data_IF_232504183782
#
_entry.id   IF_232504183782
#
_cell.length_a   1.000
_cell.length_b   1.000
_cell.length_c   1.000
_cell.angle_alpha   90.00
_cell.angle_beta   90.00
_cell.angle_gamma   90.00
#
_symmetry.space_group_name_H-M   'P 1'
#
loop_
_entity.id
_entity.type
_entity.pdbx_description
1 polymer ?
#
# COMPACT_ATOMS: atom_id res chain seq x y z
N UNK A 1 40.16 -10.01 45.18
CA UNK A 1 40.61 -9.15 43.11
C UNK A 1 40.22 -10.04 42.01
N UNK A 2 40.57 -11.83 42.63
CA UNK A 2 40.35 -12.81 40.72
C UNK A 2 38.73 -12.72 40.81
N UNK A 3 37.70 -12.94 41.83
CA UNK A 3 36.41 -12.82 41.41
C UNK A 3 36.00 -11.93 40.53
N UNK A 4 36.39 -11.00 41.21
CA UNK A 4 35.94 -9.45 39.88
C UNK A 4 36.67 -9.59 38.30
N UNK A 5 37.78 -9.85 38.15
CA UNK A 5 38.40 -10.37 36.91
C UNK A 5 38.02 -11.35 36.28
N UNK A 6 37.26 -12.39 37.33
CA UNK A 6 36.95 -13.80 36.52
C UNK A 6 35.37 -12.90 35.97
N UNK A 7 34.04 -12.04 36.65
CA UNK A 7 33.15 -11.53 36.19
C UNK A 7 33.37 -10.56 35.00
N UNK A 8 34.18 -9.85 35.03
CA UNK A 8 34.39 -8.96 34.32
C UNK A 8 35.15 -9.45 32.64
N UNK A 9 35.98 -10.77 32.86
CA UNK A 9 36.26 -11.40 31.86
C UNK A 9 34.69 -11.84 30.93
N UNK A 10 34.14 -12.88 31.86
CA UNK A 10 32.61 -13.30 31.36
C UNK A 10 31.81 -12.57 30.60
N UNK A 11 31.47 -11.05 31.57
CA UNK A 11 30.39 -10.40 31.23
C UNK A 11 31.58 -9.82 29.24
N UNK A 12 32.64 -9.32 29.42
CA UNK A 12 33.46 -8.87 28.17
C UNK A 12 32.92 -10.08 27.17
N UNK A 13 33.35 -11.44 27.06
CA UNK A 13 32.96 -12.69 26.48
C UNK A 13 31.40 -12.81 25.87
N UNK A 14 30.23 -12.48 27.18
CA UNK A 14 29.04 -12.68 26.73
C UNK A 14 28.77 -11.23 25.89
N UNK A 15 29.32 -10.32 26.22
CA UNK A 15 29.13 -8.91 25.30
C UNK A 15 29.74 -9.11 23.90
N UNK A 16 30.79 -9.97 23.36
CA UNK A 16 31.64 -9.83 22.21
C UNK A 16 30.27 -11.21 21.74
N UNK A 17 30.13 -11.94 22.35
CA UNK A 17 29.42 -13.24 21.81
C UNK A 17 27.78 -12.21 21.21
N UNK A 18 27.17 -11.67 22.20
CA UNK A 18 26.32 -11.22 21.99
C UNK A 18 26.08 -9.94 20.77
N UNK A 19 27.69 -9.33 20.74
CA UNK A 19 27.15 -8.67 19.35
C UNK A 19 27.72 -9.45 18.14
N UNK A 20 28.92 -10.02 17.99
CA UNK A 20 28.84 -11.30 17.11
C UNK A 20 27.25 -11.47 16.60
N UNK A 21 26.02 -11.79 17.28
CA UNK A 21 25.01 -12.62 16.89
C UNK A 21 24.09 -11.53 16.37
N UNK A 22 24.38 -10.15 17.10
CA UNK A 22 23.70 -9.38 16.31
C UNK A 22 24.35 -8.90 14.80
N UNK A 23 25.51 -8.75 15.07
CA UNK A 23 25.81 -8.66 13.78
C UNK A 23 25.55 -9.61 12.40
N UNK A 24 25.56 -10.87 12.96
CA UNK A 24 25.28 -11.90 11.88
C UNK A 24 23.76 -11.72 11.46
N UNK A 25 22.69 -11.49 12.80
CA UNK A 25 21.50 -11.25 12.62
C UNK A 25 20.99 -10.20 11.45
N UNK A 26 21.71 -9.27 11.55
CA UNK A 26 21.59 -7.96 10.46
C UNK A 26 22.00 -8.22 9.31
N UNK A 27 23.14 -9.20 9.23
CA UNK A 27 24.20 -9.22 8.18
C UNK A 27 23.33 -10.27 7.60
N UNK A 28 22.33 -11.17 7.79
CA UNK A 28 21.14 -12.13 7.26
C UNK A 28 20.56 -11.62 6.16
N UNK A 29 20.83 -10.21 6.42
CA UNK A 29 19.60 -9.33 5.51
C UNK A 29 20.73 -9.49 4.11
N UNK A 30 21.41 -9.82 3.90
CA UNK A 30 22.21 -10.35 2.70
C UNK A 30 21.77 -11.42 1.90
N UNK A 31 22.02 -12.31 2.65
CA UNK A 31 21.00 -13.51 2.30
C UNK A 31 19.41 -13.92 2.02
N UNK A 32 18.58 -12.69 2.26
CA UNK A 32 16.89 -12.96 2.23
C UNK A 32 17.06 -13.33 0.43
N UNK A 33 15.55 -13.73 0.29
CA UNK A 33 15.40 -14.23 -1.16
C UNK A 33 16.17 -13.16 -2.15
N UNK A 34 16.20 -13.81 -3.50
CA UNK A 34 17.25 -13.29 -4.64
C UNK A 34 16.40 -11.94 -4.98
N UNK A 35 16.47 -10.73 -4.45
CA UNK A 35 15.90 -8.95 -4.86
C UNK A 35 16.65 -9.32 -6.61
N UNK A 36 17.31 -9.94 -7.05
CA UNK A 36 17.12 -9.65 -8.77
C UNK A 36 16.22 -10.71 -9.11
N UNK A 37 15.44 -11.43 -9.03
CA UNK A 37 14.28 -11.79 -9.58
C UNK A 37 12.99 -11.24 -9.36
N UNK A 38 13.00 -10.26 -8.48
CA UNK A 38 11.91 -9.27 -8.49
C UNK A 38 12.04 -8.16 -9.73
N UNK A 39 13.42 -7.90 -10.92
CA UNK A 39 13.51 -7.72 -12.00
C UNK A 39 12.27 -7.97 -13.24
N UNK A 40 11.88 -9.37 -12.86
CA UNK A 40 11.07 -10.17 -14.08
C UNK A 40 9.79 -10.57 -13.17
N UNK A 41 9.75 -10.86 -11.96
CA UNK A 41 8.99 -11.74 -11.00
C UNK A 41 8.04 -10.84 -10.29
N UNK A 42 6.70 -10.68 -10.19
CA UNK A 42 6.16 -10.18 -9.14
C UNK A 42 5.75 -11.36 -7.85
N UNK A 43 5.82 -10.16 -6.76
CA UNK A 43 6.07 -10.98 -5.33
C UNK A 43 4.59 -11.44 -5.52
N UNK A 44 4.44 -12.94 -5.02
CA UNK A 44 3.10 -13.03 -4.80
C UNK A 44 2.51 -13.03 -3.10
N UNK A 45 3.44 -13.19 -1.93
CA UNK A 45 2.95 -12.82 -0.89
C UNK A 45 4.17 -11.93 -0.45
N UNK A 46 3.82 -10.72 0.54
CA UNK A 46 4.82 -10.73 0.88
C UNK A 46 4.58 -10.52 2.42
N UNK A 47 5.93 -10.19 3.33
CA UNK A 47 5.64 -9.99 4.83
C UNK A 47 4.79 -9.46 5.50
N UNK A 48 4.11 -8.45 4.85
CA UNK A 48 2.91 -7.27 5.76
C UNK A 48 1.77 -8.33 5.19
N UNK A 49 1.80 -8.28 4.31
CA UNK A 49 0.80 -9.84 3.96
C UNK A 49 0.59 -10.47 4.82
N UNK A 50 1.72 -11.68 5.51
CA UNK A 50 1.66 -12.43 6.05
C UNK A 50 1.70 -12.57 7.53
N UNK A 51 1.69 -10.97 7.85
CA UNK A 51 1.58 -10.35 9.13
C UNK A 51 -0.12 -9.97 9.52
N UNK A 52 -0.59 -9.87 8.11
CA UNK A 52 -1.50 -9.41 8.21
C UNK A 52 -2.66 -10.52 8.56
N UNK A 53 -2.39 -11.69 7.67
CA UNK A 53 -3.42 -12.55 8.04
C UNK A 53 -3.09 -13.45 9.37
N UNK A 54 -1.83 -13.71 10.11
CA UNK A 54 -1.14 -13.54 11.03
C UNK A 54 -2.26 -13.03 12.68
N UNK A 55 -2.36 -11.79 12.30
CA UNK A 55 -2.80 -10.63 12.63
C UNK A 55 -4.54 -10.95 13.28
N UNK A 56 -5.19 -11.21 11.78
CA UNK A 56 -6.76 -11.70 11.78
C UNK A 56 -6.75 -13.04 12.55
N UNK A 57 -5.86 -13.71 12.19
CA UNK A 57 -5.82 -15.24 12.86
C UNK A 57 -5.84 -15.11 14.27
N UNK A 58 -5.27 -13.99 15.12
CA UNK A 58 -5.20 -13.94 16.31
C UNK A 58 -6.40 -13.16 17.00
N UNK A 59 -7.32 -12.51 15.98
CA UNK A 59 -8.28 -11.46 16.92
C UNK A 59 -9.13 -12.70 16.28
N UNK A 60 -9.54 -13.76 15.97
CA UNK A 60 -10.15 -14.94 15.50
C UNK A 60 -11.27 -14.63 13.85
N UNK A 61 -10.52 -13.68 13.24
CA UNK A 61 -11.32 -12.79 11.91
C UNK A 61 -11.18 -14.08 11.15
N UNK A 62 -11.52 -15.38 11.23
CA UNK A 62 -11.53 -16.39 9.73
C UNK A 62 -11.58 -16.22 8.51
N UNK A 63 -12.86 -15.50 8.46
CA UNK A 63 -13.31 -15.29 6.88
C UNK A 63 -12.40 -13.70 6.17
N UNK A 64 -11.29 -13.29 6.72
CA UNK A 64 -10.84 -12.12 6.00
C UNK A 64 -9.49 -12.87 5.04
N UNK A 65 -9.28 -12.22 4.34
CA UNK A 65 -8.61 -12.71 3.03
C UNK A 65 -7.92 -11.37 2.71
N UNK A 66 -7.03 -11.51 2.04
CA UNK A 66 -5.82 -10.56 1.19
C UNK A 66 -6.44 -10.15 0.34
N UNK A 67 -6.85 -9.01 -0.22
CA UNK A 67 -7.44 -8.90 -1.93
C UNK A 67 -6.28 -8.06 -2.65
N UNK A 68 -5.49 -8.34 -3.51
CA UNK A 68 -4.91 -7.75 -4.25
C UNK A 68 -4.47 -8.27 -5.91
N UNK A 69 -4.55 -7.36 -7.02
CA UNK A 69 -4.67 -7.41 -8.27
C UNK A 69 -3.53 -6.63 -8.21
N UNK A 70 -2.35 -7.27 -9.30
CA UNK A 70 -1.22 -6.61 -10.30
C UNK A 70 -1.63 -6.42 -11.34
N UNK A 71 -1.38 -4.73 -11.41
CA UNK A 71 -1.60 -4.17 -12.58
C UNK A 71 -0.08 -3.89 -13.17
N UNK A 72 0.72 -3.31 -14.05
CA UNK A 72 1.69 -2.96 -14.62
C UNK A 72 1.35 -1.26 -14.58
N UNK A 73 2.59 -0.40 -14.48
CA UNK A 73 2.52 0.79 -14.38
C UNK A 73 2.22 1.73 -15.15
N UNK A 74 2.04 1.06 -16.14
CA UNK A 74 1.43 1.47 -17.48
C UNK A 74 0.06 1.26 -17.53
N UNK A 75 -0.46 0.79 -16.59
CA UNK A 75 -2.03 0.48 -16.22
C UNK A 75 -2.45 1.49 -15.24
N UNK A 76 -1.62 2.13 -14.76
CA UNK A 76 -2.15 2.95 -13.54
C UNK A 76 -2.09 4.47 -13.76
N UNK A 77 -3.07 4.96 -13.16
CA UNK A 77 -3.47 6.53 -13.60
C UNK A 77 -1.79 7.17 -13.63
N UNK A 78 -1.53 8.29 -14.08
CA UNK A 78 -0.33 8.90 -13.88
C UNK A 78 -0.46 10.04 -13.00
N UNK A 79 -1.70 10.71 -12.67
CA UNK A 79 -1.61 11.31 -11.46
C UNK A 79 -1.80 10.21 -9.76
N UNK A 80 -2.00 8.94 -10.19
CA UNK A 80 -1.62 8.04 -8.59
C UNK A 80 -0.49 7.93 -8.43
N UNK A 81 0.17 7.58 -9.35
CA UNK A 81 1.22 7.75 -9.29
C UNK A 81 2.64 8.80 -8.58
N UNK A 82 2.08 9.81 -9.21
CA UNK A 82 2.64 11.17 -8.93
C UNK A 82 1.96 11.51 -7.52
N UNK A 83 0.77 11.64 -7.04
CA UNK A 83 0.15 11.67 -5.73
C UNK A 83 0.53 10.72 -4.52
N UNK A 84 1.41 9.80 -4.92
CA UNK A 84 2.24 8.78 -3.93
C UNK A 84 3.46 9.59 -3.93
N UNK A 85 3.89 9.42 -5.43
CA UNK A 85 5.52 10.46 -5.03
C UNK A 85 5.57 11.58 -4.05
N UNK A 86 4.57 12.42 -4.72
CA UNK A 86 4.44 14.08 -3.70
C UNK A 86 4.12 13.49 -1.89
N UNK A 87 3.10 12.60 -2.05
CA UNK A 87 2.96 12.55 -0.39
C UNK A 87 3.76 11.74 0.68
N UNK A 88 5.07 10.45 -0.43
CA UNK A 88 5.92 9.80 0.66
C UNK A 88 7.09 10.20 0.20
N UNK A 89 7.26 10.63 -1.15
CA UNK A 89 8.51 10.76 -1.56
C UNK A 89 8.92 12.08 -3.08
N UNK A 90 9.27 12.77 -2.07
CA UNK A 90 8.87 13.87 -3.40
C UNK A 90 10.13 13.32 -4.24
N UNK A 91 11.35 13.38 -3.86
CA UNK A 91 12.80 13.43 -4.41
C UNK A 91 12.91 11.72 -4.55
N UNK A 92 12.12 11.27 -5.15
CA UNK A 92 12.24 9.45 -5.40
C UNK A 92 13.77 8.91 -6.37
N UNK A 93 13.16 9.70 -7.53
CA UNK A 93 14.39 9.77 -9.04
C UNK A 93 15.53 10.11 -8.51
N UNK A 94 15.39 11.00 -7.49
CA UNK A 94 17.00 12.18 -7.25
C UNK A 94 17.73 11.16 -6.12
N UNK A 95 17.54 10.25 -5.38
CA UNK A 95 18.32 9.85 -4.39
C UNK A 95 18.59 8.25 -4.71
N UNK A 96 19.48 7.11 -4.31
CA UNK A 96 19.37 5.87 -4.39
C UNK A 96 19.27 5.46 -3.28
N UNK A 97 17.95 5.10 -2.85
CA UNK A 97 17.27 4.86 -1.38
C UNK A 97 17.02 5.60 -0.71
N UNK A 98 17.81 6.21 -0.36
CA UNK A 98 17.94 7.21 1.12
C UNK A 98 17.70 9.04 0.69
N UNK A 99 16.73 9.61 1.31
CA UNK A 99 16.62 10.82 0.92
C UNK A 99 17.58 11.75 2.68
N UNK A 100 18.19 11.70 2.51
CA UNK A 100 19.42 11.96 4.34
C UNK A 100 18.72 13.59 4.56
N UNK A 101 18.48 14.63 2.85
CA UNK A 101 18.15 15.71 3.66
C UNK A 101 16.47 16.22 3.90
N UNK A 102 15.83 14.72 3.52
CA UNK A 102 14.27 14.76 4.48
C UNK A 102 14.51 14.40 5.75
N UNK A 103 15.36 13.16 6.03
CA UNK A 103 15.65 12.29 6.97
C UNK A 103 15.90 13.65 7.87
N UNK A 104 17.12 14.53 7.75
CA UNK A 104 17.37 15.31 8.71
C UNK A 104 16.57 16.26 9.07
N UNK A 105 15.92 16.69 8.29
CA UNK A 105 14.37 17.80 8.14
C UNK A 105 13.52 16.87 9.20
N UNK A 106 13.04 15.76 9.23
CA UNK A 106 11.90 15.17 10.10
C UNK A 106 12.82 15.04 11.51
N UNK A 107 14.10 14.33 11.77
CA UNK A 107 14.80 14.82 12.84
C UNK A 107 14.80 15.99 13.82
N UNK A 108 15.29 17.04 12.64
CA UNK A 108 15.09 18.39 13.27
C UNK A 108 13.49 18.92 14.21
N UNK A 109 12.50 18.16 12.98
CA UNK A 109 11.20 18.69 13.44
C UNK A 109 10.86 18.14 14.74
N UNK A 110 11.34 16.91 14.92
CA UNK A 110 10.93 15.98 15.99
C UNK A 110 11.49 16.44 17.30
N UNK A 111 12.56 16.87 17.08
CA UNK A 111 13.51 17.31 18.05
C UNK A 111 12.90 18.63 18.72
N UNK A 112 12.12 19.65 17.87
CA UNK A 112 11.36 20.40 18.16
C UNK A 112 10.51 20.54 18.74
N UNK A 113 9.40 19.50 18.48
CA UNK A 113 7.91 18.98 18.87
C UNK A 113 7.65 18.59 20.10
N UNK A 114 9.71 17.87 20.40
CA UNK A 114 9.58 16.68 21.63
C UNK A 114 8.83 15.37 21.14
N UNK A 115 8.47 15.25 19.91
CA UNK A 115 7.48 14.08 19.36
C UNK A 115 8.35 13.35 18.44
N UNK A 116 8.75 11.88 18.68
CA UNK A 116 9.25 10.86 17.43
C UNK A 116 7.68 10.86 16.28
N UNK A 117 7.22 12.02 15.51
CA UNK A 117 5.96 11.97 14.48
C UNK A 117 5.98 12.00 13.13
N UNK A 118 7.15 12.63 12.42
CA UNK A 118 7.73 12.53 11.24
C UNK A 118 8.96 11.72 10.65
N UNK A 119 8.41 10.91 9.77
CA UNK A 119 9.15 9.91 9.10
C UNK A 119 9.33 10.42 7.84
N UNK A 120 10.91 10.20 7.88
CA UNK A 120 11.67 10.59 6.56
C UNK A 120 12.32 9.54 5.84
N UNK A 121 11.12 8.63 5.45
CA UNK A 121 11.69 7.05 4.97
C UNK A 121 11.33 7.07 3.55
N UNK A 122 12.02 6.74 2.73
CA UNK A 122 11.68 6.79 1.27
C UNK A 122 10.53 5.82 0.84
N UNK A 123 10.21 5.83 -0.82
CA UNK A 123 9.10 4.62 -0.85
C UNK A 123 10.00 3.40 -0.56
N UNK A 124 11.69 3.41 -1.17
CA UNK A 124 12.51 2.04 -1.63
C UNK A 124 12.56 1.65 0.02
N UNK A 125 12.95 2.02 0.86
CA UNK A 125 12.75 1.82 1.98
C UNK A 125 11.52 1.14 2.76
N UNK A 126 10.43 1.72 2.85
CA UNK A 126 8.69 1.31 2.58
C UNK A 126 8.38 -0.20 1.74
N UNK A 127 9.48 0.01 0.88
CA UNK A 127 9.42 -1.29 -0.14
C UNK A 127 9.91 -2.58 0.56
N UNK A 128 11.24 -2.02 0.78
CA UNK A 128 12.40 -3.05 1.39
C UNK A 128 11.32 -3.70 2.81
N UNK A 129 10.70 -2.97 3.73
CA UNK A 129 10.03 -2.97 4.95
C UNK A 129 8.56 -3.94 4.35
N UNK A 130 7.90 -3.72 3.34
CA UNK A 130 7.02 -4.49 3.20
C UNK A 130 6.97 -5.79 3.00
N UNK A 131 8.12 -6.24 1.52
CA UNK A 131 8.56 -7.79 0.77
C UNK A 131 8.90 -8.47 2.02
N UNK A 132 9.91 -7.91 3.14
CA UNK A 132 10.65 -8.99 3.86
C UNK A 132 10.76 -8.73 5.04
N UNK A 133 9.66 -7.83 6.12
CA UNK A 133 10.21 -7.30 7.21
C UNK A 133 8.77 -7.23 7.89
N UNK A 134 8.91 -7.98 8.74
CA UNK A 134 7.26 -7.55 10.49
C UNK A 134 7.49 -6.01 10.16
N UNK A 135 6.26 -5.23 10.57
CA UNK A 135 5.92 -3.69 11.00
C UNK A 135 6.37 -3.36 12.33
N UNK A 136 7.41 -4.02 12.86
CA UNK A 136 7.92 -3.88 14.55
C UNK A 136 8.99 -2.24 14.19
N UNK A 137 8.38 -1.84 15.51
CA UNK A 137 9.60 -0.69 15.94
C UNK A 137 10.96 -1.00 16.27
N UNK A 138 11.53 -2.37 15.95
CA UNK A 138 12.96 -2.79 16.32
C UNK A 138 13.63 -1.99 15.65
N UNK A 139 14.73 -1.52 16.11
CA UNK A 139 16.30 -0.89 15.65
C UNK A 139 16.95 -1.79 14.73
N UNK A 140 17.42 -3.08 15.08
CA UNK A 140 18.01 -4.22 14.12
C UNK A 140 16.82 -4.25 13.03
N UNK A 141 15.79 -4.33 12.92
CA UNK A 141 14.55 -4.38 11.64
C UNK A 141 14.78 -2.95 11.00
N UNK A 142 15.21 -2.15 11.55
CA UNK A 142 15.61 -0.73 10.83
C UNK A 142 16.96 -0.70 10.01
N UNK A 143 18.07 -1.75 10.89
CA UNK A 143 19.02 -1.60 10.21
C UNK A 143 19.27 -2.90 8.95
N UNK A 144 18.12 -4.00 9.35
CA UNK A 144 18.12 -5.22 7.87
C UNK A 144 17.58 -4.13 6.48
N UNK A 145 16.54 -3.43 7.06
CA UNK A 145 16.01 -2.56 6.20
C UNK A 145 16.48 -1.44 5.34
N UNK A 146 17.96 -1.44 5.97
CA UNK A 146 18.29 0.14 4.97
C UNK A 146 19.50 -1.22 4.19
N UNK A 147 19.86 -2.23 4.70
CA UNK A 147 20.61 -3.46 3.89
C UNK A 147 19.71 -3.34 2.51
N UNK A 148 18.40 -3.97 2.43
CA UNK A 148 17.44 -4.51 2.02
C UNK A 148 17.01 -3.15 0.97
N UNK A 149 17.04 -2.12 1.28
CA UNK A 149 16.72 -0.70 0.33
C UNK A 149 17.92 -0.58 -0.49
N UNK A 150 19.34 -0.69 -0.08
CA UNK A 150 20.49 -0.69 -0.98
C UNK A 150 20.68 -1.90 -1.81
N UNK A 151 20.40 -3.38 -1.45
CA UNK A 151 19.78 -4.07 -2.30
C UNK A 151 18.56 -3.29 -3.57
N UNK A 152 17.83 -2.94 -3.29
CA UNK A 152 16.75 -3.07 -4.17
C UNK A 152 17.29 -2.18 -4.92
N UNK A 153 17.82 -0.91 -4.30
CA UNK A 153 18.08 0.13 -5.38
C UNK A 153 19.38 -0.42 -6.31
N UNK A 154 20.26 -1.16 -5.93
CA UNK A 154 21.42 -1.53 -6.88
C UNK A 154 20.83 -2.46 -7.97
N UNK A 155 19.31 -3.48 -7.42
CA UNK A 155 19.24 -4.68 -8.66
C UNK A 155 18.00 -4.03 -9.33
N UNK A 156 17.49 -3.40 -8.86
CA UNK A 156 15.71 -2.75 -9.62
C UNK A 156 15.85 -1.08 -10.43
N UNK A 157 15.53 -1.13 -11.78
CA UNK A 157 15.32 0.40 -11.88
C UNK A 157 14.24 1.27 -10.73
N UNK A 158 14.37 2.41 -10.49
CA UNK A 158 13.07 3.12 -10.13
C UNK A 158 11.53 3.03 -10.47
N UNK A 159 11.79 2.96 -11.53
CA UNK A 159 10.37 2.79 -12.42
C UNK A 159 9.85 1.36 -11.65
N UNK A 160 10.86 0.16 -12.03
CA UNK A 160 10.27 -1.33 -10.85
C UNK A 160 10.14 -0.97 -9.57
N UNK A 161 10.69 -0.54 -8.72
CA UNK A 161 10.59 0.39 -7.17
C UNK A 161 9.03 0.27 -6.93
N UNK A 162 8.93 1.63 -7.79
CA UNK A 162 7.93 2.20 -7.87
C UNK A 162 6.11 1.41 -8.30
N UNK A 163 6.46 0.71 -9.16
CA UNK A 163 5.63 -0.41 -9.88
C UNK A 163 5.52 -1.32 -8.66
N UNK A 164 6.67 -2.11 -8.23
CA UNK A 164 6.39 -3.12 -7.42
C UNK A 164 5.69 -2.23 -6.30
N UNK A 165 5.89 -1.13 -5.47
CA UNK A 165 5.84 -0.88 -4.29
C UNK A 165 4.21 -0.19 -4.63
N UNK A 166 3.13 0.52 -5.56
CA UNK A 166 2.27 0.61 -5.88
C UNK A 166 1.08 -0.88 -6.03
N UNK A 167 2.38 -1.62 -6.30
CA UNK A 167 1.27 -2.85 -6.01
C UNK A 167 1.08 -4.08 -4.53
N UNK A 168 2.43 -3.54 -3.99
CA UNK A 168 2.28 -4.25 -2.46
C UNK A 168 2.25 -3.65 -0.97
N UNK A 169 1.87 -2.31 -1.52
CA UNK A 169 1.20 -1.43 -0.43
C UNK A 169 -0.16 -1.75 0.05
N UNK A 170 -0.07 -1.75 1.45
CA UNK A 170 -1.36 -2.12 2.09
C UNK A 170 -1.91 -0.66 2.00
N UNK A 171 -3.29 -0.10 1.73
CA UNK A 171 -4.04 1.01 1.20
C UNK A 171 -5.50 0.88 2.55
N UNK A 172 -5.68 -0.05 2.63
CA UNK A 172 -7.10 -0.65 3.88
C UNK A 172 -6.47 -2.12 4.49
N UNK A 173 -7.68 -2.21 6.01
CA UNK A 173 -7.40 -3.71 6.25
C UNK A 173 -7.60 -5.07 5.56
N UNK A 174 -6.13 -5.33 4.90
CA UNK A 174 -6.21 -6.42 3.84
C UNK A 174 -6.66 -6.22 2.39
N UNK A 175 -6.18 -4.63 2.12
CA UNK A 175 -6.37 -4.10 0.62
C UNK A 175 -4.92 -3.85 0.02
N UNK A 176 -4.53 -4.79 -0.68
CA UNK A 176 -2.87 -4.57 -1.02
C UNK A 176 -2.95 -4.03 -2.36
N UNK A 177 -2.37 -3.34 -3.05
CA UNK A 177 -2.25 -2.97 -4.20
C UNK A 177 -3.09 -1.41 -5.05
N UNK A 178 -2.35 -0.41 -5.49
CA UNK A 178 -3.33 0.37 -6.12
C UNK A 178 -4.68 0.27 -6.57
N UNK A 179 -4.76 -1.06 -7.39
CA UNK A 179 -5.79 -1.78 -8.16
C UNK A 179 -6.76 -2.19 -7.72
N UNK A 180 -6.49 -2.83 -6.32
CA UNK A 180 -7.48 -3.36 -5.46
C UNK A 180 -7.85 -2.15 -4.48
N UNK A 181 -7.12 -1.36 -4.57
CA UNK A 181 -7.87 0.18 -3.80
C UNK A 181 -8.57 1.23 -4.50
N UNK A 182 -8.39 0.74 -5.80
CA UNK A 182 -9.04 1.77 -6.56
C UNK A 182 -10.45 0.93 -6.67
N UNK A 183 -10.38 -0.16 -7.11
CA UNK A 183 -11.67 -0.65 -7.03
C UNK A 183 -12.96 -1.21 -5.78
N UNK A 184 -12.03 -0.85 -4.82
CA UNK A 184 -12.51 -0.81 -3.38
C UNK A 184 -13.69 0.37 -2.66
N UNK A 185 -12.41 1.34 -3.11
CA UNK A 185 -13.06 2.76 -2.83
C UNK A 185 -13.33 3.30 -3.62
N UNK A 186 -13.15 3.24 -4.66
CA UNK A 186 -13.92 4.27 -5.94
C UNK A 186 -15.08 3.76 -7.35
N UNK A 187 -14.49 2.09 -7.18
CA UNK A 187 -15.43 1.15 -7.88
C UNK A 187 -14.79 1.32 -9.47
N UNK A 188 -13.80 1.20 -9.96
CA UNK A 188 -12.84 2.19 -11.01
C UNK A 188 -11.90 1.30 -10.82
N UNK A 189 -10.90 1.11 -12.13
CA UNK A 189 -9.90 0.55 -12.61
C UNK A 189 -8.58 1.26 -11.82
N UNK A 190 -7.18 1.36 -11.88
CA UNK A 190 -6.06 2.35 -10.55
C UNK A 190 -6.13 3.07 -11.93
N UNK A 191 -6.26 2.95 -13.64
CA UNK A 191 -6.10 3.80 -14.65
C UNK A 191 -6.49 5.04 -14.85
N UNK A 192 -8.28 4.96 -13.97
CA UNK A 192 -9.42 5.59 -14.14
C UNK A 192 -9.51 6.43 -13.11
N UNK A 193 -8.14 6.96 -11.79
CA UNK A 193 -8.31 7.28 -10.78
C UNK A 193 -8.43 9.22 -11.12
N UNK A 194 -8.74 9.88 -10.77
CA UNK A 194 -8.63 11.11 -10.94
C UNK A 194 -7.67 11.81 -10.25
N UNK A 195 -7.02 12.93 -10.56
CA UNK A 195 -6.30 13.73 -9.59
C UNK A 195 -6.88 13.73 -8.23
N UNK A 196 -7.65 13.65 -7.98
CA UNK A 196 -8.30 14.00 -6.40
C UNK A 196 -8.86 12.54 -5.33
N UNK A 197 -8.97 11.64 -6.36
CA UNK A 197 -8.92 10.31 -5.79
C UNK A 197 -7.66 10.12 -5.44
N UNK A 198 -6.77 10.14 -6.77
CA UNK A 198 -5.26 9.69 -6.52
C UNK A 198 -4.57 10.78 -5.38
N UNK A 199 -5.19 11.99 -5.17
CA UNK A 199 -4.90 12.08 -3.70
C UNK A 199 -5.04 11.65 -2.80
N UNK A 200 -6.62 11.71 -2.48
CA UNK A 200 -6.89 10.93 -1.53
C UNK A 200 -6.25 9.62 -0.78
N UNK A 201 -5.89 8.62 -1.86
CA UNK A 201 -5.48 7.60 -1.74
C UNK A 201 -4.12 7.66 -1.16
N UNK A 202 -3.22 8.84 -1.84
CA UNK A 202 -2.03 8.62 -1.73
C UNK A 202 -1.68 9.64 0.36
N UNK A 203 -2.60 10.02 0.86
CA UNK A 203 -2.20 10.32 1.90
C UNK A 203 -2.55 9.66 2.79
N UNK A 204 -3.30 8.07 2.43
CA UNK A 204 -3.91 7.16 3.27
C UNK A 204 -2.57 5.98 4.25
N UNK A 205 -1.86 6.28 3.01
CA UNK A 205 -0.35 5.01 3.09
C UNK A 205 -0.11 5.07 4.38
N UNK A 206 0.27 6.50 4.99
CA UNK A 206 0.82 6.35 6.20
C UNK A 206 0.11 5.69 7.47
N UNK A 207 -1.09 5.25 7.31
CA UNK A 207 -2.25 4.81 8.02
C UNK A 207 -3.24 4.24 7.68
N UNK A 208 -3.17 2.79 6.95
CA UNK A 208 -4.20 2.45 5.99
C UNK A 208 -5.37 2.09 6.42
N UNK A 209 -5.10 1.43 7.87
CA UNK A 209 -6.00 1.05 8.73
C UNK A 209 -7.01 1.88 9.69
N UNK A 210 -6.58 3.00 9.59
CA UNK A 210 -7.49 3.93 10.54
C UNK A 210 -7.73 5.51 9.76
N UNK A 211 -7.43 5.60 8.38
CA UNK A 211 -7.56 6.25 6.98
C UNK A 211 -8.43 5.51 6.19
N UNK A 212 -9.30 6.72 5.91
CA UNK A 212 -9.95 5.89 4.49
C UNK A 212 -10.14 7.05 3.44
N UNK A 213 -9.87 6.85 2.55
CA UNK A 213 -9.94 7.70 1.46
C UNK A 213 -11.20 8.36 0.91
N UNK A 214 -11.96 7.00 1.53
CA UNK A 214 -13.40 7.94 0.85
C UNK A 214 -14.39 8.68 2.15
N UNK A 215 -13.64 8.58 3.17
CA UNK A 215 -14.15 9.03 4.41
C UNK A 215 -14.34 10.53 4.95
N UNK A 216 -14.86 11.08 5.81
CA UNK A 216 -15.32 12.12 5.99
C UNK A 216 -14.50 12.86 7.35
N UNK A 217 -13.15 12.40 6.76
CA UNK A 217 -11.48 12.72 7.92
C UNK A 217 -11.46 13.89 7.71
N UNK A 218 -11.71 14.92 8.23
CA UNK A 218 -10.76 16.18 7.77
C UNK A 218 -9.45 16.31 7.58
N UNK A 219 -8.52 15.05 8.22
CA UNK A 219 -7.03 15.40 7.89
C UNK A 219 -7.43 14.34 6.51
N UNK A 220 -7.66 13.50 5.82
CA UNK A 220 -7.59 13.17 4.94
C UNK A 220 -8.44 14.36 3.59
N UNK A 221 -9.12 15.00 3.88
CA UNK A 221 -9.54 15.95 3.34
C UNK A 221 -8.52 17.40 2.77
N UNK A 222 -8.06 17.69 3.89
CA UNK A 222 -6.79 19.00 3.95
C UNK A 222 -5.94 18.53 3.61
N UNK A 223 -5.38 17.16 3.63
CA UNK A 223 -3.81 16.23 3.06
C UNK A 223 -3.63 16.19 1.72
N UNK A 224 -4.82 15.54 0.72
CA UNK A 224 -5.22 15.47 -0.47
C UNK A 224 -5.97 17.11 -1.03
N UNK A 225 -6.03 17.74 -0.19
CA UNK A 225 -5.99 19.18 -0.94
C UNK A 225 -4.68 19.93 -1.15
N UNK A 226 -3.84 19.73 -0.13
CA UNK A 226 -2.30 19.76 -0.67
C UNK A 226 -1.47 19.02 -1.34
N UNK A 227 -1.99 17.67 -1.51
CA UNK A 227 -1.35 17.17 -3.03
C UNK A 227 -1.66 17.19 -4.37
N UNK A 228 -3.27 17.88 -4.22
CA UNK A 228 -3.66 17.84 -5.46
C UNK A 228 -3.02 19.81 -5.58
N UNK A 229 -3.34 20.35 -5.01
CA UNK A 229 -2.44 22.00 -5.23
C UNK A 229 -0.96 21.39 -5.50
N UNK A 230 -0.38 21.12 -4.99
CA UNK A 230 1.12 20.30 -5.67
C UNK A 230 1.19 20.03 -7.37
N UNK A 231 -0.14 19.07 -7.15
CA UNK A 231 -0.07 18.68 -8.40
C UNK A 231 0.10 19.71 -9.64
N UNK A 232 -1.06 20.58 -8.99
CA UNK A 232 -1.64 21.76 -10.25
C UNK A 232 -0.31 22.64 -10.08
N UNK A 233 0.26 23.30 -9.22
CA UNK A 233 1.10 23.97 -9.25
C UNK A 233 2.22 23.27 -10.09
N UNK A 234 2.52 22.49 -10.81
CA UNK A 234 3.55 21.86 -11.06
C UNK A 234 3.21 21.03 -12.55
N UNK A 235 2.25 22.03 -13.05
CA UNK A 235 1.16 21.25 -14.41
C UNK A 235 0.90 19.88 -14.44
N UNK A 236 0.76 19.10 -13.81
CA UNK A 236 0.18 17.57 -13.25
C UNK A 236 -0.92 17.32 -13.50
N UNK A 237 -1.81 18.33 -13.44
CA UNK A 237 -2.99 18.42 -13.54
C UNK A 237 -3.23 20.33 -14.25
N UNK A 238 -3.96 19.76 -15.01
CA UNK A 238 -4.63 21.07 -16.24
C UNK A 238 -5.81 21.51 -15.55
N UNK A 239 -6.55 22.37 -14.47
CA UNK A 239 -7.88 22.56 -14.36
C UNK A 239 -8.86 23.00 -15.18
N UNK A 240 -8.40 23.58 -15.96
CA UNK A 240 -9.17 23.87 -17.54
C UNK A 240 -9.41 22.71 -17.94
N UNK A 241 -8.51 21.74 -18.30
CA UNK A 241 -8.81 20.47 -19.31
C UNK A 241 -9.24 19.68 -18.60
N UNK A 242 -9.76 19.59 -17.24
CA UNK A 242 -10.77 19.08 -16.31
C UNK A 242 -11.93 18.94 -16.23
N UNK A 243 -12.54 20.97 -16.25
CA UNK A 243 -13.67 21.38 -16.32
C UNK A 243 -14.48 20.62 -17.76
N UNK A 244 -13.20 20.94 -19.16
CA UNK A 244 -13.63 20.45 -20.35
C UNK A 244 -14.10 19.05 -20.52
N UNK A 245 -13.89 18.26 -19.83
CA UNK A 245 -13.76 16.87 -19.48
C UNK A 245 -15.07 16.40 -18.72
N UNK A 246 -15.49 17.37 -17.55
CA UNK A 246 -16.47 16.95 -17.11
C UNK A 246 -17.99 17.90 -17.85
N UNK A 247 -17.50 18.75 -18.73
CA UNK A 247 -18.55 19.24 -19.01
C UNK A 247 -19.43 17.83 -19.99
N UNK A 248 -21.04 17.63 -19.72
CA UNK A 248 -21.76 17.34 -20.49
C UNK A 248 -21.35 17.73 -22.10
N UNK A 249 -21.26 16.02 -23.24
CA UNK A 249 -20.38 16.26 -24.73
C UNK A 249 -21.62 17.33 -24.99
N UNK A 250 -21.23 18.21 -25.67
CA UNK A 250 -21.73 19.26 -26.47
C UNK A 250 -22.47 19.05 -27.38
N UNK A 251 -23.72 19.21 -27.33
CA UNK A 251 -25.03 18.89 -28.02
C UNK A 251 -24.46 18.87 -29.02
N UNK A 252 -25.55 18.23 -29.96
CA UNK A 252 -25.37 17.83 -31.55
C UNK A 252 -25.13 18.82 -32.05
N UNK A 253 -23.52 19.00 -33.07
CA UNK A 253 -23.60 19.90 -33.93
C UNK A 253 -24.05 20.81 -33.73
N UNK A 254 -24.15 21.94 -33.93
CA UNK A 254 -25.31 23.10 -34.78
C UNK A 254 -25.44 22.73 -36.58
N UNK A 255 -26.74 22.30 -36.68
CA UNK A 255 -26.99 21.78 -37.90
C UNK A 255 -26.26 22.55 -39.27
N UNK A 256 -25.00 22.16 -39.68
CA UNK A 256 -24.43 23.14 -40.57
C UNK A 256 -25.17 23.21 -41.77
N UNK A 257 -25.82 23.82 -42.29
CA UNK A 257 -26.64 24.41 -43.37
C UNK A 257 -26.04 24.91 -44.43
N UNK A 258 -25.36 23.24 -44.88
CA UNK A 258 -25.27 22.70 -45.48
C UNK A 258 -26.62 22.09 -46.85
N UNK A 259 -26.29 22.48 -48.00
CA UNK A 259 -28.26 21.65 -48.82
C UNK A 259 -27.48 20.37 -49.03
N UNK A 260 -28.48 19.63 -48.25
CA UNK A 260 -28.85 18.46 -48.63
C UNK A 260 -28.86 17.62 -50.19
N UNK A 261 -27.86 17.25 -50.89
CA UNK A 261 -28.33 16.26 -51.94
C UNK A 261 -29.35 15.74 -52.03
N UNK A 262 -30.21 16.47 -53.30
CA UNK A 262 -31.61 15.65 -53.89
C UNK A 262 -31.87 14.27 -53.72
N UNK A 263 -32.39 13.47 -52.75
CA UNK A 263 -32.29 11.99 -53.43
C UNK A 263 -32.67 10.89 -51.87
N UNK A 264 -32.62 11.22 -51.05
CA UNK A 264 -32.94 10.01 -49.70
C UNK A 264 -34.19 10.98 -49.23
N UNK A 265 -35.57 10.21 -49.36
CA UNK A 265 -36.39 10.29 -48.77
C UNK A 265 -36.47 9.89 -47.09
N UNK A 266 -36.71 10.01 -46.14
CA UNK A 266 -36.87 9.44 -44.68
C UNK A 266 -37.97 8.15 -44.91
N UNK A 267 -37.18 6.51 -44.40
CA UNK A 267 -37.83 5.82 -44.31
C UNK A 267 -38.40 5.58 -42.97
N UNK A 268 -38.98 5.96 -42.10
CA UNK A 268 -39.96 5.08 -40.87
C UNK A 268 -39.96 3.85 -40.70
N UNK A 269 -38.79 3.71 -39.86
CA UNK A 269 -38.68 2.11 -39.44
C UNK A 269 -39.83 2.01 -38.37
N UNK A 270 -41.05 1.70 -38.55
CA UNK A 270 -41.65 1.23 -36.79
C UNK A 270 -41.06 -0.07 -36.59
N UNK A 271 -40.45 -0.42 -35.03
CA UNK A 271 -40.02 -1.54 -34.43
C UNK A 271 -41.01 -1.84 -33.64
N UNK A 272 -41.56 -2.71 -34.00
CA UNK A 272 -42.74 -3.39 -33.35
C UNK A 272 -42.30 -3.83 -31.65
N UNK A 273 -42.89 -3.61 -30.39
CA UNK A 273 -42.83 -3.93 -29.40
C UNK A 273 -42.91 -5.22 -29.21
N UNK A 274 -42.37 -6.21 -28.84
CA UNK A 274 -42.76 -7.56 -28.53
C UNK A 274 -42.59 -7.82 -27.11
N UNK A 275 -43.27 -7.44 -26.26
CA UNK A 275 -43.46 -8.27 -24.29
C UNK A 275 -43.17 -9.69 -24.33
N UNK A 276 -42.66 -10.25 -24.09
CA UNK A 276 -42.00 -11.84 -23.49
C UNK A 276 -41.68 -11.98 -21.91
N UNK A 277 -43.06 -12.39 -20.99
CA UNK A 277 -42.61 -12.66 -19.97
C UNK A 277 -41.81 -13.35 -19.01
N UNK A 278 -41.92 -12.63 -17.50
CA UNK A 278 -40.42 -13.23 -16.98
C UNK A 278 -41.22 -14.28 -16.24
N UNK A 279 -40.98 -15.39 -15.69
CA UNK A 279 -41.58 -16.62 -14.93
C UNK A 279 -40.64 -16.21 -13.92
N UNK A 280 -41.48 -16.32 -12.12
CA UNK A 280 -41.38 -15.89 -11.24
C UNK A 280 -40.81 -17.63 -10.51
N UNK A 281 -39.71 -17.49 -9.67
CA UNK A 281 -39.01 -18.90 -9.39
C UNK A 281 -38.62 -18.25 -7.85
N UNK A 282 -39.92 -18.18 -6.79
CA UNK A 282 -39.57 -18.62 -5.44
C UNK A 282 -38.74 -19.96 -5.09
N UNK A 283 -37.10 -19.31 -4.14
CA UNK A 283 -36.89 -20.74 -3.51
C UNK A 283 -36.42 -20.35 -2.16
N UNK A 284 -36.84 -21.55 -1.54
CA UNK A 284 -37.19 -21.52 -0.04
C UNK A 284 -35.79 -21.45 0.62
N UNK A 285 -35.55 -21.16 1.98
CA UNK A 285 -34.27 -21.10 2.36
C UNK A 285 -34.17 -22.32 3.74
N UNK A 286 -33.35 -22.89 3.40
CA UNK A 286 -33.32 -24.21 4.43
C UNK A 286 -31.91 -23.90 5.19
N UNK A 287 -32.00 -24.02 6.32
CA UNK A 287 -30.78 -23.89 7.27
C UNK A 287 -30.45 -24.77 7.67
N UNK A 288 -28.41 -24.80 8.17
CA UNK A 288 -28.31 -26.19 7.99
C UNK A 288 -27.76 -25.90 9.91
N UNK A 289 -27.81 -27.05 10.56
CA UNK A 289 -27.48 -27.72 11.49
C UNK A 289 -25.78 -27.47 11.89
N UNK A 290 -25.81 -27.50 13.40
CA UNK A 290 -24.94 -26.84 14.05
C UNK A 290 -24.29 -28.06 14.46
N UNK A 291 -22.44 -28.33 13.93
CA UNK A 291 -21.77 -29.81 14.71
C UNK A 291 -21.12 -28.99 14.57
N UNK A 292 -20.74 -29.19 15.98
CA UNK A 292 -19.48 -28.70 16.82
C UNK A 292 -18.34 -29.91 16.16
N UNK A 293 -16.97 -29.29 15.69
CA UNK A 293 -15.89 -29.67 15.45
C UNK A 293 -14.78 -29.09 16.45
N UNK A 294 -14.12 -30.18 17.35
CA UNK A 294 -12.78 -30.11 17.92
C UNK A 294 -11.75 -29.49 17.02
N UNK A 295 -10.86 -29.10 17.65
CA UNK A 295 -9.89 -28.06 16.68
C UNK A 295 -8.45 -28.75 16.58
N UNK A 296 -8.05 -28.87 15.44
CA UNK A 296 -6.90 -30.03 15.31
C UNK A 296 -5.54 -29.25 15.87
N UNK A 297 -4.79 -30.09 16.46
CA UNK A 297 -3.62 -29.67 17.24
C UNK A 297 -2.52 -28.86 16.69
N UNK A 298 -2.73 -28.81 15.00
CA UNK A 298 -1.80 -27.93 14.80
C UNK A 298 -1.87 -25.96 15.11
N UNK A 299 -2.81 -26.35 15.66
CA UNK A 299 -3.47 -24.81 16.17
C UNK A 299 -2.51 -24.17 17.31
N UNK A 300 -1.83 -25.28 18.18
CA UNK A 300 -1.31 -25.43 19.57
C UNK A 300 -0.21 -24.72 19.43
N UNK A 301 0.63 -25.37 18.44
CA UNK A 301 1.94 -25.13 18.13
C UNK A 301 1.88 -23.71 18.15
N UNK A 302 1.15 -23.23 16.91
CA UNK A 302 1.57 -21.84 16.46
C UNK A 302 1.45 -21.09 17.43
N UNK A 303 0.15 -21.11 18.45
CA UNK A 303 0.18 -20.62 19.23
C UNK A 303 1.29 -19.72 20.46
N UNK A 304 2.07 -21.08 20.75
CA UNK A 304 3.61 -21.46 21.09
C UNK A 304 4.10 -20.50 20.95
N UNK A 305 4.48 -20.90 19.58
CA UNK A 305 5.70 -19.87 18.68
C UNK A 305 5.07 -18.07 18.31
N UNK A 306 3.88 -17.93 18.31
CA UNK A 306 3.86 -16.22 18.46
C UNK A 306 3.76 -15.57 19.80
N UNK A 307 3.27 -16.66 20.96
CA UNK A 307 3.21 -16.09 22.39
C UNK A 307 4.94 -15.49 22.73
N UNK A 308 5.93 -16.37 22.03
CA UNK A 308 7.36 -15.93 22.41
C UNK A 308 8.04 -14.80 21.39
N UNK A 309 6.85 -14.14 20.66
CA UNK A 309 7.26 -12.94 19.52
C UNK A 309 6.98 -12.21 20.08
N UNK A 310 6.19 -12.02 21.30
CA UNK A 310 5.70 -10.52 21.52
C UNK A 310 6.45 -10.25 23.15
N UNK A 311 6.60 -8.85 22.70
CA UNK A 311 7.37 -7.89 23.89
C UNK A 311 6.67 -8.11 25.00
N UNK A 312 6.93 -7.97 26.15
CA UNK A 312 6.26 -7.86 27.61
C UNK A 312 6.10 -6.99 28.22
N UNK A 313 4.39 -7.10 28.22
CA UNK A 313 3.43 -5.61 28.23
C UNK A 313 3.73 -5.09 30.08
N UNK A 314 4.59 -4.32 30.31
CA UNK A 314 4.89 -4.20 31.86
C UNK A 314 3.34 -3.38 31.90
N UNK A 315 2.21 -3.98 32.91
CA UNK A 315 1.25 -3.48 33.31
C UNK A 315 2.33 -2.75 35.10
N UNK A 316 1.65 -1.82 35.29
CA UNK A 316 1.93 -1.47 36.61
C UNK A 316 2.14 0.42 36.60
N UNK A 317 1.34 0.46 37.56
CA UNK A 317 1.24 1.86 38.29
C UNK A 317 1.47 3.37 37.84
#
# INVERSE_FOLDING_TARGET
MDLLKKISRYLLIGGMLLGGALIVYVASAFFYDDVSELKKKNPTKTAFMTHREIQWEFKGLKNKKIYQVWVPLSKISPYAAKAVLIAEDDKFYAHEGFDFEAMQKAVEKDIKLGKLKYGGSTISQQLAKNLFLSPSKNPLRKAKEMILTWRLENNLSKRRILEIYLNVAEWGDGIFGIEAASRHYFGKSAAELTPMEAARLAVVLPNPLKLNPTGTSKYVEKRAEIVYGIMVRRGIVIEEFEDIMKAPPDGPPPDSGAPRPPGMTSGTVDVAEKKDGVPDRQQTAAAPDKRETTPPQSAEKAREKAEALLPATKEGR
#
